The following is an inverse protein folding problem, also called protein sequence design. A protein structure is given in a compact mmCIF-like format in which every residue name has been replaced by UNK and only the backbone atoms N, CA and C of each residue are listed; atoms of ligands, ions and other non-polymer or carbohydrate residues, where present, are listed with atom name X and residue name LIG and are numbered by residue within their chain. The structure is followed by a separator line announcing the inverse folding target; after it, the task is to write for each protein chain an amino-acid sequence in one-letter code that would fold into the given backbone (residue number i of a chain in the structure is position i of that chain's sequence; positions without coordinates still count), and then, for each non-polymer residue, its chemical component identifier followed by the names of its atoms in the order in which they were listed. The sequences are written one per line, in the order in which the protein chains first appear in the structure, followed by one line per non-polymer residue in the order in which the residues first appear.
data_IF_262731182492
#
_entry.id   IF_262731182492
#
_cell.length_a   1.000
_cell.length_b   1.000
_cell.length_c   1.000
_cell.angle_alpha   90.00
_cell.angle_beta   90.00
_cell.angle_gamma   90.00
#
_symmetry.space_group_name_H-M   'P 1'
#
loop_
_entity.id
_entity.type
_entity.pdbx_description
1 polymer ?
#
# COMPACT_ATOMS: atom_id res chain seq x y z
N UNK A 1 -1.11 -0.96 30.26
CA UNK A 1 -1.28 0.71 30.61
C UNK A 1 -0.16 1.38 30.65
N UNK A 2 -0.50 2.29 30.18
CA UNK A 2 1.45 3.54 29.88
C UNK A 2 0.77 4.66 30.60
N UNK A 3 1.80 5.14 31.24
CA UNK A 3 1.86 6.22 32.15
C UNK A 3 3.12 6.90 31.96
N UNK A 4 3.08 7.79 32.57
CA UNK A 4 4.58 8.63 33.00
C UNK A 4 4.62 8.45 34.71
N UNK A 5 5.76 8.20 34.86
CA UNK A 5 6.46 8.36 36.84
C UNK A 5 7.05 9.75 36.40
N UNK A 6 7.00 10.39 37.78
CA UNK A 6 8.30 11.30 38.23
C UNK A 6 8.98 10.27 39.43
N UNK A 7 10.35 10.57 38.80
CA UNK A 7 11.28 10.33 40.02
C UNK A 7 11.48 11.49 41.12
N UNK A 8 11.13 10.96 42.12
CA UNK A 8 11.80 11.58 43.39
C UNK A 8 12.85 11.99 43.77
N UNK A 9 13.38 13.02 43.11
CA UNK A 9 14.74 13.63 43.84
C UNK A 9 15.11 14.09 42.38
N UNK A 10 14.98 13.96 41.16
CA UNK A 10 15.63 14.45 39.93
C UNK A 10 14.43 15.14 39.16
N UNK A 11 13.13 15.16 39.33
CA UNK A 11 12.21 15.33 38.25
C UNK A 11 12.15 15.01 37.34
N UNK A 12 12.84 13.85 37.04
CA UNK A 12 12.80 13.12 35.59
C UNK A 12 11.70 12.60 35.27
N UNK A 13 11.03 12.61 34.46
CA UNK A 13 9.89 12.07 33.77
C UNK A 13 10.21 10.81 33.21
N UNK A 14 9.61 9.50 33.45
CA UNK A 14 9.88 8.38 32.57
C UNK A 14 8.80 8.19 32.00
N UNK A 15 8.96 7.50 30.67
CA UNK A 15 7.06 6.65 30.30
C UNK A 15 7.38 5.14 30.87
N UNK A 16 6.57 4.63 31.03
CA UNK A 16 6.11 3.02 31.31
C UNK A 16 5.08 2.50 30.64
N UNK A 17 5.68 1.39 30.19
CA UNK A 17 5.21 0.23 29.17
C UNK A 17 4.15 -0.80 30.08
N UNK A 18 2.78 -0.96 30.17
CA UNK A 18 2.88 -2.50 31.13
C UNK A 18 3.21 -2.54 31.89
N UNK A 19 4.14 -1.64 32.96
CA UNK A 19 5.23 -1.81 33.97
C UNK A 19 6.53 -2.22 33.71
N UNK A 20 6.88 -1.68 32.61
CA UNK A 20 8.46 -1.49 32.09
C UNK A 20 9.29 -0.47 31.75
N UNK A 21 9.64 0.24 32.48
CA UNK A 21 10.20 1.07 32.08
C UNK A 21 10.94 1.47 30.79
N UNK A 22 10.30 2.65 29.81
CA UNK A 22 10.83 2.51 28.40
C UNK A 22 12.13 3.46 28.51
N UNK A 23 13.60 2.84 28.40
CA UNK A 23 14.66 3.84 27.97
C UNK A 23 14.85 4.06 26.37
N UNK A 24 14.45 5.17 26.24
CA UNK A 24 14.96 5.86 24.61
C UNK A 24 14.90 7.06 24.80
N UNK A 25 15.93 7.57 24.25
CA UNK A 25 16.62 8.83 23.70
C UNK A 25 15.54 9.70 22.94
N UNK A 26 14.83 9.20 22.86
CA UNK A 26 13.34 9.27 21.27
C UNK A 26 11.90 9.61 21.98
N UNK A 27 12.05 9.73 23.14
CA UNK A 27 11.25 10.07 24.55
C UNK A 27 10.92 11.88 25.14
N UNK A 28 10.02 12.24 24.57
CA UNK A 28 10.07 13.66 25.22
C UNK A 28 8.82 13.44 25.92
N UNK A 29 9.03 14.34 27.00
CA UNK A 29 7.73 13.93 28.40
C UNK A 29 8.16 15.96 29.08
N UNK A 30 6.72 16.69 28.82
CA UNK A 30 6.69 17.51 29.05
C UNK A 30 5.94 17.97 29.83
N UNK A 31 5.38 18.91 30.88
CA UNK A 31 4.66 19.24 32.00
C UNK A 31 4.57 18.29 33.17
N UNK A 32 3.44 19.03 34.34
CA UNK A 32 3.83 18.23 35.57
C UNK A 32 2.58 17.72 36.40
N UNK A 33 1.54 17.79 36.19
CA UNK A 33 0.58 17.20 36.46
C UNK A 33 -0.44 16.22 35.53
N UNK A 34 -0.04 17.28 34.27
CA UNK A 34 -0.80 17.16 33.13
C UNK A 34 0.16 16.75 32.09
N UNK A 35 0.44 15.36 31.24
CA UNK A 35 1.78 15.14 30.50
C UNK A 35 1.64 15.48 28.72
N UNK A 36 2.87 15.64 28.42
CA UNK A 36 2.25 15.51 27.17
C UNK A 36 4.02 14.93 26.65
N UNK A 37 3.60 13.70 25.72
CA UNK A 37 4.16 12.74 25.60
C UNK A 37 4.15 12.37 23.85
N UNK A 38 6.10 13.16 23.34
CA UNK A 38 6.34 12.32 22.06
C UNK A 38 7.11 11.47 21.93
N UNK A 39 6.74 10.29 20.75
CA UNK A 39 7.61 9.49 20.62
C UNK A 39 8.38 9.46 19.06
N UNK A 40 9.40 9.57 19.25
CA UNK A 40 9.75 9.55 17.35
C UNK A 40 10.72 8.26 17.33
N UNK A 41 10.43 7.19 18.06
CA UNK A 41 10.95 6.03 17.95
C UNK A 41 10.41 5.33 17.46
N UNK A 42 9.95 4.52 15.87
CA UNK A 42 9.35 3.97 15.38
C UNK A 42 8.70 2.15 15.35
N UNK A 43 9.78 1.81 16.44
CA UNK A 43 9.67 0.48 17.02
C UNK A 43 8.97 0.55 17.93
N UNK A 44 9.09 1.59 19.11
CA UNK A 44 8.31 2.04 20.15
C UNK A 44 6.88 2.45 19.69
N UNK A 45 6.50 2.73 18.66
CA UNK A 45 5.40 3.73 18.05
C UNK A 45 4.35 2.48 17.94
N UNK A 46 5.04 1.17 17.30
CA UNK A 46 4.36 -0.26 16.65
C UNK A 46 4.03 -0.56 18.25
N UNK A 47 4.47 -0.61 19.33
CA UNK A 47 3.78 -1.11 20.39
C UNK A 47 3.04 -0.70 21.47
N UNK A 48 2.90 1.12 20.76
CA UNK A 48 1.97 1.71 21.68
C UNK A 48 0.74 1.61 20.71
N UNK A 49 1.30 1.14 19.42
CA UNK A 49 0.02 0.66 18.51
C UNK A 49 -1.14 -0.18 19.23
N UNK A 50 -0.01 -1.20 19.57
CA UNK A 50 -0.95 -2.70 20.41
C UNK A 50 -1.66 -2.41 21.52
N UNK A 51 -1.20 -1.10 22.64
CA UNK A 51 -2.10 -1.00 23.37
C UNK A 51 -3.71 -0.36 23.00
N UNK A 52 -4.55 -0.76 24.50
CA UNK A 52 -6.03 -0.20 24.68
C UNK A 52 -5.98 1.54 24.98
N UNK A 53 -6.70 2.06 24.18
CA UNK A 53 -6.83 3.72 24.35
C UNK A 53 -7.07 3.80 26.00
N UNK A 54 -8.08 2.88 26.28
CA UNK A 54 -8.67 3.17 27.70
C UNK A 54 -7.36 2.65 28.73
N UNK A 55 -6.36 2.03 28.08
CA UNK A 55 -4.89 2.02 29.03
C UNK A 55 -3.88 3.01 29.37
N UNK A 56 -4.36 4.19 28.66
CA UNK A 56 -3.56 5.43 28.96
C UNK A 56 -3.92 5.95 30.32
N UNK A 57 -2.64 6.35 31.34
CA UNK A 57 -2.84 7.19 32.45
C UNK A 57 -3.86 8.12 32.08
N UNK A 58 -4.78 9.11 32.89
CA UNK A 58 -5.22 10.14 32.96
C UNK A 58 -4.64 11.68 33.06
N UNK A 59 -3.43 11.32 33.66
CA UNK A 59 -2.64 12.25 33.54
C UNK A 59 -1.78 12.18 31.77
N UNK A 60 -1.97 11.32 31.28
CA UNK A 60 -1.34 12.13 30.01
C UNK A 60 -2.44 12.54 29.06
N UNK A 61 -1.84 13.87 28.63
CA UNK A 61 -3.02 14.90 27.75
C UNK A 61 -2.84 14.64 26.54
N UNK A 62 -1.52 14.43 26.24
CA UNK A 62 -1.26 14.03 24.41
C UNK A 62 -0.40 12.84 24.78
N UNK A 63 -0.66 12.13 23.83
CA UNK A 63 0.43 11.47 23.61
C UNK A 63 0.80 11.13 21.82
N UNK A 64 1.78 11.37 21.23
CA UNK A 64 2.22 11.83 20.15
C UNK A 64 2.62 10.94 19.69
N UNK A 65 2.90 9.99 18.26
CA UNK A 65 3.47 8.82 18.03
C UNK A 65 3.77 9.00 16.71
N UNK A 66 5.25 8.28 15.91
CA UNK A 66 4.85 8.47 14.54
C UNK A 66 4.86 7.33 14.07
N UNK A 67 3.54 7.13 12.82
CA UNK A 67 3.48 6.66 12.40
C UNK A 67 2.95 6.67 10.50
N UNK A 68 3.74 5.85 10.02
CA UNK A 68 4.03 6.34 8.57
C UNK A 68 3.04 6.23 7.80
N UNK A 69 2.04 6.94 7.11
CA UNK A 69 1.45 6.52 6.06
C UNK A 69 1.51 6.80 4.65
N UNK A 70 1.70 5.17 4.39
CA UNK A 70 2.40 5.23 2.82
C UNK A 70 1.46 6.12 1.54
N UNK A 71 0.58 6.74 1.68
CA UNK A 71 -0.26 7.39 1.01
C UNK A 71 -0.52 8.73 0.91
N UNK A 72 -0.33 9.09 2.37
CA UNK A 72 -0.31 10.80 3.00
C UNK A 72 1.22 11.23 3.40
N UNK A 73 1.93 12.19 2.97
CA UNK A 73 3.34 12.27 3.00
C UNK A 73 3.40 13.98 4.12
N UNK A 74 1.66 14.38 4.37
CA UNK A 74 1.99 15.68 5.00
C UNK A 74 1.05 14.86 6.26
N UNK A 75 1.05 13.80 6.49
CA UNK A 75 0.49 13.25 7.98
C UNK A 75 1.78 12.91 8.63
N UNK A 76 2.67 13.83 9.35
CA UNK A 76 3.17 13.58 10.38
C UNK A 76 3.63 12.50 11.72
N UNK A 77 2.11 11.96 12.00
CA UNK A 77 1.74 10.97 12.79
C UNK A 77 0.69 10.92 13.59
N UNK A 78 0.40 10.67 14.32
CA UNK A 78 -0.51 10.56 15.51
C UNK A 78 -1.07 10.64 16.80
N UNK A 79 -2.27 11.16 16.77
CA UNK A 79 -2.25 11.58 18.22
C UNK A 79 -3.54 11.13 18.89
N UNK A 80 -3.27 11.13 20.25
CA UNK A 80 -4.44 10.45 20.92
C UNK A 80 -4.41 12.09 22.23
N UNK A 81 -5.31 12.43 22.30
CA UNK A 81 -5.41 13.89 22.95
C UNK A 81 -6.67 13.48 23.71
N UNK A 82 -6.42 13.96 25.30
CA UNK A 82 -7.98 14.17 26.56
C UNK A 82 -8.15 15.76 26.51
N UNK A 83 -9.55 15.83 26.45
CA UNK A 83 -10.30 17.38 26.46
C UNK A 83 -9.82 17.78 27.50
N UNK A 84 -9.66 19.25 27.53
CA UNK A 84 -8.70 20.28 28.51
C UNK A 84 -9.84 20.02 29.79
N UNK A 85 -11.01 20.40 29.03
CA UNK A 85 -12.33 20.37 30.01
C UNK A 85 -12.73 19.36 30.81
N UNK A 86 -13.00 18.27 30.02
CA UNK A 86 -13.69 16.79 30.57
C UNK A 86 -12.40 15.62 29.80
N UNK A 87 -11.52 15.73 30.98
CA UNK A 87 -10.37 14.57 31.08
C UNK A 87 -11.25 13.26 30.29
N UNK A 88 -12.17 13.31 30.74
CA UNK A 88 -12.47 11.20 30.38
C UNK A 88 -13.03 11.53 28.62
N UNK A 89 -12.71 12.47 27.68
CA UNK A 89 -12.87 12.97 26.99
C UNK A 89 -11.57 12.26 25.78
N UNK A 90 -11.68 11.28 24.74
CA UNK A 90 -10.54 11.14 24.47
C UNK A 90 -10.58 11.43 23.01
N UNK A 91 -9.88 11.20 22.15
CA UNK A 91 -9.26 11.82 20.90
C UNK A 91 -8.37 11.45 19.99
N UNK A 92 -8.68 10.55 19.10
CA UNK A 92 -8.25 10.20 17.92
C UNK A 92 -7.82 11.35 16.94
N UNK A 93 -6.41 11.46 16.41
CA UNK A 93 -6.06 12.63 15.39
C UNK A 93 -5.01 12.19 14.83
N UNK A 94 -5.01 12.13 13.30
CA UNK A 94 -4.09 12.39 12.78
C UNK A 94 -3.71 13.55 12.17
N UNK A 95 -2.54 14.07 12.82
CA UNK A 95 -1.77 15.50 12.46
C UNK A 95 -1.06 15.87 11.80
N UNK A 96 -1.70 16.88 10.88
CA UNK A 96 -0.47 17.27 9.51
C UNK A 96 -0.11 18.50 10.38
N UNK A 97 1.66 17.94 9.40
CA UNK A 97 3.13 19.00 9.32
C UNK A 97 3.23 19.39 8.09
N UNK A 98 3.35 20.89 7.93
CA UNK A 98 3.89 21.25 6.53
C UNK A 98 4.81 22.16 6.98
N UNK A 99 6.21 22.02 5.91
CA UNK A 99 6.76 23.25 5.96
C UNK A 99 7.33 24.33 5.12
N UNK A 100 6.55 25.42 5.76
CA UNK A 100 6.18 26.61 4.72
C UNK A 100 7.26 27.03 4.22
N UNK A 101 8.51 26.96 4.28
CA UNK A 101 9.64 26.78 3.92
C UNK A 101 9.93 26.36 2.55
N UNK A 102 9.68 24.80 2.70
CA UNK A 102 9.76 23.98 1.84
C UNK A 102 8.13 23.55 0.81
N UNK A 103 6.96 23.98 1.20
CA UNK A 103 6.26 24.01 0.73
C UNK A 103 5.92 24.15 -1.02
N UNK A 104 5.97 23.39 -1.71
CA UNK A 104 6.09 23.53 -3.25
C UNK A 104 5.22 22.72 -4.02
N UNK A 105 4.19 22.68 -3.25
CA UNK A 105 2.72 22.35 -4.20
C UNK A 105 2.11 23.01 -5.08
N UNK A 106 0.98 22.64 -5.62
CA UNK A 106 0.59 24.14 -6.68
C UNK A 106 -0.57 24.88 -5.67
N UNK A 107 -0.68 24.21 -5.15
CA UNK A 107 -1.71 24.86 -3.60
C UNK A 107 -1.14 25.61 -3.03
N UNK A 108 -1.99 26.90 -2.52
CA UNK A 108 -1.67 27.13 -0.71
C UNK A 108 -1.99 26.45 -0.25
N UNK A 109 -1.36 26.40 1.59
CA UNK A 109 -1.41 25.52 2.54
C UNK A 109 -3.20 26.19 2.96
N UNK A 110 -3.74 27.67 2.92
CA UNK A 110 -5.12 27.64 2.89
C UNK A 110 -5.82 27.06 1.85
N UNK A 111 -5.74 26.83 1.07
CA UNK A 111 -6.29 26.21 -0.26
C UNK A 111 -6.36 24.59 0.16
N UNK A 112 -5.46 24.17 0.78
CA UNK A 112 -5.50 22.87 0.98
C UNK A 112 -6.57 22.77 2.71
N UNK A 113 -6.51 23.82 3.54
CA UNK A 113 -7.08 23.36 4.70
C UNK A 113 -8.85 24.00 4.35
N UNK A 114 -8.95 24.34 3.26
CA UNK A 114 -10.19 24.98 2.61
C UNK A 114 -11.05 23.33 2.33
N UNK A 115 -10.06 22.90 1.22
CA UNK A 115 -10.80 21.88 0.23
C UNK A 115 -11.07 20.80 1.59
N UNK A 116 -9.97 20.71 2.44
CA UNK A 116 -9.78 19.66 3.51
C UNK A 116 -11.36 19.91 4.56
N UNK A 117 -11.44 21.17 4.73
CA UNK A 117 -12.97 21.21 5.37
C UNK A 117 -13.82 21.09 4.78
N UNK A 118 -14.11 21.32 3.47
CA UNK A 118 -15.28 20.84 2.16
C UNK A 118 -14.98 19.51 2.13
N UNK A 119 -13.90 18.68 1.75
CA UNK A 119 -14.41 17.25 1.72
C UNK A 119 -14.78 16.50 2.67
N UNK A 120 -14.22 16.79 4.05
CA UNK A 120 -14.49 15.75 5.11
C UNK A 120 -16.12 16.57 5.87
N UNK A 121 -16.45 17.20 5.27
CA UNK A 121 -17.60 18.05 5.88
C UNK A 121 -18.59 16.66 5.52
N UNK A 122 -18.52 16.06 4.69
CA UNK A 122 -19.19 14.42 3.81
C UNK A 122 -19.35 13.15 5.09
N UNK A 123 -18.18 13.69 5.49
CA UNK A 123 -17.56 12.23 6.26
C UNK A 123 -18.04 12.34 7.73
N UNK A 124 -18.73 13.64 8.12
CA UNK A 124 -19.37 13.62 9.68
C UNK A 124 -19.90 12.38 10.16
N UNK A 125 -21.00 11.83 9.36
CA UNK A 125 -21.69 10.49 10.17
C UNK A 125 -20.23 9.30 10.49
N UNK A 126 -19.50 9.21 10.02
CA UNK A 126 -18.60 8.52 10.00
C UNK A 126 -17.65 8.80 11.01
N UNK A 127 -17.98 9.85 12.06
CA UNK A 127 -16.73 10.75 13.00
C UNK A 127 -15.88 11.08 12.83
N UNK A 128 -15.60 11.82 11.57
CA UNK A 128 -14.26 12.44 11.16
C UNK A 128 -14.62 13.79 10.84
N UNK A 129 -13.57 14.52 11.54
CA UNK A 129 -13.60 16.01 11.68
C UNK A 129 -12.46 16.24 11.11
N UNK A 130 -12.66 17.46 10.32
CA UNK A 130 -11.30 18.47 9.91
C UNK A 130 -11.43 19.52 11.05
N UNK A 131 -10.35 19.63 11.92
CA UNK A 131 -9.90 20.47 13.02
C UNK A 131 -8.74 21.53 12.65
N UNK A 132 -8.83 22.52 12.81
CA UNK A 132 -7.83 23.16 12.41
C UNK A 132 -8.00 24.60 13.76
N UNK A 133 -6.59 25.06 13.82
CA UNK A 133 -6.34 25.70 14.80
C UNK A 133 -6.60 27.10 14.21
N UNK A 134 -6.48 28.63 14.69
CA UNK A 134 -7.23 29.55 14.69
C UNK A 134 -5.94 30.65 13.53
N UNK A 135 -5.18 30.13 13.87
CA UNK A 135 -4.08 30.29 12.12
C UNK A 135 -3.37 28.82 12.15
N UNK A 136 -3.90 28.36 11.03
CA UNK A 136 -3.91 26.93 10.52
C UNK A 136 -2.31 26.93 9.86
N UNK A 137 -1.76 28.13 9.54
CA UNK A 137 -0.18 28.00 8.95
C UNK A 137 0.89 27.92 10.13
N UNK A 138 0.57 28.47 11.28
CA UNK A 138 1.56 27.96 12.19
C UNK A 138 1.04 27.24 13.12
N UNK A 139 0.14 26.80 13.50
CA UNK A 139 -0.43 26.23 14.57
C UNK A 139 -1.10 24.54 13.83
N UNK A 140 -1.04 24.51 12.78
CA UNK A 140 -1.05 23.30 11.95
C UNK A 140 -2.68 23.11 12.68
N UNK A 141 -3.39 21.68 11.30
CA UNK A 141 -4.22 20.94 11.58
C UNK A 141 -4.78 19.58 11.69
N UNK A 142 -5.59 19.02 12.26
CA UNK A 142 -5.86 17.51 12.25
C UNK A 142 -7.20 16.94 11.68
N UNK A 143 -6.96 15.66 11.01
CA UNK A 143 -8.26 14.44 11.12
C UNK A 143 -8.86 13.84 12.47
N UNK A 144 -9.82 14.70 12.87
CA UNK A 144 -10.02 14.15 14.58
C UNK A 144 -11.11 12.73 14.10
N UNK A 145 -10.65 11.46 14.87
CA UNK A 145 -12.00 10.05 14.84
C UNK A 145 -12.59 10.41 16.19
N UNK A 146 -13.43 9.93 16.07
CA UNK A 146 -14.41 10.29 17.08
C UNK A 146 -15.11 8.54 17.43
N UNK A 147 -15.00 8.33 16.87
CA UNK A 147 -15.68 6.73 16.41
C UNK A 147 -15.16 5.45 16.81
N UNK A 148 -14.96 5.50 18.01
CA UNK A 148 -14.15 4.41 18.62
C UNK A 148 -14.22 4.59 19.97
N UNK A 149 -14.58 3.09 20.86
CA UNK A 149 -14.42 2.70 22.12
C UNK A 149 -13.05 2.59 22.85
N UNK A 150 -12.91 3.18 24.03
CA UNK A 150 -11.27 2.79 25.07
C UNK A 150 -10.68 1.46 24.89
N UNK A 151 -11.80 0.48 24.69
CA UNK A 151 -11.57 -0.77 24.56
C UNK A 151 -10.62 -1.29 23.71
N UNK A 152 -10.64 -0.71 22.44
CA UNK A 152 -10.10 -0.73 21.38
C UNK A 152 -8.48 -0.38 21.43
N UNK A 153 -7.62 -1.38 20.50
CA UNK A 153 -6.73 -0.79 20.52
C UNK A 153 -6.36 0.56 19.53
N UNK A 154 -5.42 0.97 20.30
CA UNK A 154 -4.58 2.08 19.00
C UNK A 154 -4.67 1.71 17.32
N UNK A 155 -3.82 0.08 17.19
CA UNK A 155 -3.99 0.18 15.70
C UNK A 155 -5.24 -0.49 14.67
N UNK A 156 -6.38 -0.61 16.03
CA UNK A 156 -8.09 -1.34 15.43
C UNK A 156 -8.14 0.25 15.15
N UNK A 157 -7.99 1.21 15.79
CA UNK A 157 -8.96 2.29 15.63
C UNK A 157 -8.32 3.29 14.22
N UNK A 158 -6.87 2.75 14.13
CA UNK A 158 -6.26 2.99 12.53
C UNK A 158 -7.07 2.28 11.97
N UNK A 159 -6.75 1.07 11.71
CA UNK A 159 -7.79 0.41 10.83
C UNK A 159 -8.78 0.66 10.59
N UNK A 160 -9.93 0.91 11.52
CA UNK A 160 -10.83 0.82 10.80
C UNK A 160 -11.13 2.63 10.11
N UNK A 161 -10.37 3.43 10.51
CA UNK A 161 -10.67 4.72 9.47
C UNK A 161 -9.49 4.95 8.41
N UNK A 162 -8.30 3.74 8.39
CA UNK A 162 -7.68 4.38 7.47
C UNK A 162 -8.14 4.41 5.57
N UNK A 163 -8.86 3.54 5.23
CA UNK A 163 -9.41 3.55 3.89
C UNK A 163 -10.68 4.72 3.81
N UNK A 164 -11.16 5.21 5.17
CA UNK A 164 -11.83 6.82 4.81
C UNK A 164 -10.96 8.21 4.70
N UNK A 165 -9.99 7.68 5.03
CA UNK A 165 -8.82 9.05 5.12
C UNK A 165 -7.87 9.03 3.86
N UNK A 166 -7.64 7.53 3.07
CA UNK A 166 -7.19 7.48 2.14
C UNK A 166 -8.24 8.40 0.15
N UNK A 167 -9.30 7.57 0.84
CA UNK A 167 -10.63 8.60 0.35
C UNK A 167 -10.60 9.92 0.04
N UNK A 168 -10.52 10.64 1.69
CA UNK A 168 -10.60 12.03 1.79
C UNK A 168 -9.10 12.11 1.19
N UNK A 169 -8.46 11.70 1.38
CA UNK A 169 -7.01 12.23 0.86
C UNK A 169 -7.09 12.09 -0.95
N UNK A 170 -7.68 11.18 -1.47
CA UNK A 170 -7.45 11.01 -2.82
C UNK A 170 -9.03 11.91 -3.32
N UNK A 171 -10.32 12.67 -2.54
CA UNK A 171 -10.80 13.53 -2.95
C UNK A 171 -10.34 14.46 -2.70
N UNK A 172 -9.58 15.24 -1.70
CA UNK A 172 -9.49 16.05 -1.42
C UNK A 172 -8.08 16.87 -2.59
N UNK A 173 -7.13 15.48 -3.28
CA UNK A 173 -6.26 15.59 -4.01
C UNK A 173 -6.29 16.32 -5.00
N UNK A 174 -8.01 15.20 -5.95
CA UNK A 174 -8.41 15.85 -6.89
C UNK A 174 -9.13 17.19 -7.37
N UNK A 175 -9.20 17.51 -5.91
CA UNK A 175 -10.19 19.03 -5.95
C UNK A 175 -8.75 19.80 -5.90
N UNK A 176 -8.20 19.93 -5.10
CA UNK A 176 -6.30 20.94 -4.89
C UNK A 176 -6.37 20.91 -6.70
N UNK A 177 -5.91 19.95 -7.31
CA UNK A 177 -5.35 19.98 -8.45
C UNK A 177 -6.33 20.52 -9.19
N UNK A 178 -7.56 20.20 -9.18
CA UNK A 178 -8.70 20.75 -9.96
C UNK A 178 -9.05 22.06 -10.00
N UNK A 179 -9.07 22.87 -8.66
CA UNK A 179 -9.45 24.52 -8.19
C UNK A 179 -8.26 25.14 -8.06
N UNK A 180 -6.81 24.92 -7.88
CA UNK A 180 -5.90 25.55 -7.65
C UNK A 180 -5.60 26.53 -8.89
N UNK A 181 -6.71 26.36 -10.24
CA UNK A 181 -6.30 27.08 -11.31
C UNK A 181 -7.54 26.72 -11.89
N UNK A 182 -8.26 28.04 -11.58
CA UNK A 182 -9.31 28.71 -12.21
C UNK A 182 -9.17 28.97 -14.10
N UNK A 183 -8.41 28.82 -14.04
CA UNK A 183 -8.31 28.89 -15.81
C UNK A 183 -7.54 27.67 -16.46
N UNK A 184 -7.57 26.32 -16.02
CA UNK A 184 -6.96 25.14 -16.07
C UNK A 184 -8.08 23.90 -16.03
N UNK A 185 -8.24 23.16 -17.13
CA UNK A 185 -8.84 21.74 -17.25
C UNK A 185 -7.59 20.77 -16.68
N UNK A 186 -7.94 20.54 -15.44
CA UNK A 186 -7.79 19.31 -14.96
C UNK A 186 -8.38 17.80 -15.04
N UNK A 187 -7.80 16.33 -15.40
CA UNK A 187 -7.35 15.45 -15.17
C UNK A 187 -6.93 14.21 -14.68
N UNK A 188 -7.49 13.79 -14.02
CA UNK A 188 -6.45 12.68 -13.22
C UNK A 188 -6.37 11.59 -14.12
N UNK A 189 -5.28 10.55 -14.40
CA UNK A 189 -5.29 9.17 -15.19
C UNK A 189 -4.67 8.18 -14.22
N UNK A 190 -4.88 7.16 -13.90
CA UNK A 190 -4.56 5.81 -13.41
C UNK A 190 -4.89 5.15 -15.03
N UNK A 191 -3.50 4.66 -15.12
CA UNK A 191 -3.01 3.96 -16.47
C UNK A 191 -2.41 2.79 -15.76
N UNK A 192 -2.68 1.61 -16.45
CA UNK A 192 -1.68 0.15 -15.96
C UNK A 192 -0.48 0.91 -16.89
N UNK A 193 0.14 0.49 -16.42
CA UNK A 193 2.02 0.55 -16.33
C UNK A 193 2.59 0.28 -18.01
N UNK A 194 1.59 -0.51 -18.28
CA UNK A 194 1.91 -1.73 -19.55
C UNK A 194 1.22 -0.47 -20.84
N UNK A 195 0.50 0.17 -20.62
CA UNK A 195 -0.08 1.17 -21.73
C UNK A 195 0.30 2.43 -21.86
N UNK A 196 0.57 2.78 -20.47
CA UNK A 196 0.68 4.45 -19.95
C UNK A 196 1.55 5.33 -20.60
N UNK A 197 2.50 4.98 -21.32
CA UNK A 197 3.28 5.51 -22.19
C UNK A 197 2.13 6.02 -23.48
N UNK A 198 1.41 4.52 -23.78
CA UNK A 198 0.37 4.95 -25.29
C UNK A 198 -0.66 6.27 -24.90
N UNK A 199 -1.16 6.04 -23.89
CA UNK A 199 -2.40 6.50 -23.61
C UNK A 199 -1.92 8.03 -23.34
N UNK A 200 -0.66 8.38 -22.47
CA UNK A 200 0.34 9.48 -22.41
C UNK A 200 0.35 10.31 -23.79
N UNK A 201 0.94 9.98 -24.86
CA UNK A 201 1.30 9.93 -26.47
C UNK A 201 -0.54 10.59 -26.48
N UNK A 202 -0.99 10.15 -26.46
CA UNK A 202 -2.77 10.12 -26.88
C UNK A 202 -3.20 11.62 -26.68
N UNK A 203 -2.63 11.83 -25.36
CA UNK A 203 -3.20 12.91 -24.84
C UNK A 203 -2.25 14.37 -24.94
N UNK A 204 -1.23 13.54 -25.23
CA UNK A 204 -0.78 15.05 -25.83
C UNK A 204 -1.20 15.98 -27.47
N UNK A 205 -1.87 14.40 -28.20
CA UNK A 205 -2.24 14.60 -29.44
C UNK A 205 -3.74 15.39 -29.16
N UNK A 206 -4.38 15.60 -28.10
CA UNK A 206 -5.61 16.57 -27.95
C UNK A 206 -5.16 18.32 -27.99
N UNK A 207 -3.92 18.50 -27.76
CA UNK A 207 -3.66 19.78 -28.12
C UNK A 207 -4.58 20.41 -29.46
N UNK A 208 -4.03 19.04 -30.50
CA UNK A 208 -3.84 19.31 -31.91
C UNK A 208 -5.36 19.35 -32.14
N UNK A 209 -6.20 18.44 -31.59
CA UNK A 209 -7.88 18.28 -31.62
C UNK A 209 -8.14 19.56 -31.73
N UNK A 210 -8.02 20.16 -30.45
CA UNK A 210 -8.45 21.30 -29.88
C UNK A 210 -8.06 22.54 -30.46
N UNK A 211 -6.64 22.94 -31.76
CA UNK A 211 -6.70 23.59 -32.42
C UNK A 211 -7.58 23.30 -33.59
N UNK A 212 -8.19 22.28 -33.62
CA UNK A 212 -8.77 21.81 -34.93
C UNK A 212 -10.44 22.64 -35.26
N UNK A 213 -10.77 22.20 -33.86
CA UNK A 213 -12.11 22.98 -33.59
C UNK A 213 -11.62 24.50 -32.99
N UNK A 214 -11.00 25.10 -33.26
CA UNK A 214 -10.36 26.44 -32.96
C UNK A 214 -10.36 26.78 -31.48
N UNK A 215 -9.96 26.36 -30.89
CA UNK A 215 -10.01 26.45 -29.16
C UNK A 215 -8.04 26.21 -28.99
N UNK A 216 -7.57 27.39 -29.03
CA UNK A 216 -5.84 27.69 -28.57
C UNK A 216 -5.53 27.08 -27.11
N UNK A 217 -5.10 26.22 -26.87
CA UNK A 217 -4.65 25.71 -25.69
C UNK A 217 -3.10 25.26 -25.29
N UNK A 218 -2.36 25.32 -24.23
CA UNK A 218 -1.22 24.74 -23.58
C UNK A 218 -1.95 23.25 -23.04
N UNK A 219 -1.31 21.95 -23.56
CA UNK A 219 -1.04 21.20 -22.43
C UNK A 219 -0.29 20.73 -21.41
N UNK A 220 -0.10 19.88 -20.45
CA UNK A 220 0.90 19.98 -19.01
C UNK A 220 0.44 18.27 -18.85
N UNK A 221 0.97 17.87 -18.86
CA UNK A 221 1.74 16.00 -18.73
C UNK A 221 2.42 16.22 -17.39
N UNK A 222 2.35 15.65 -16.35
CA UNK A 222 2.87 15.28 -14.86
C UNK A 222 2.50 13.84 -14.62
N UNK A 223 3.36 12.94 -13.72
CA UNK A 223 3.28 11.95 -13.15
C UNK A 223 3.57 12.64 -11.55
N UNK A 224 2.87 12.17 -10.52
CA UNK A 224 3.00 12.51 -9.20
C UNK A 224 1.33 11.01 -8.80
N UNK A 225 2.88 10.25 -8.03
CA UNK A 225 2.46 9.54 -6.88
C UNK A 225 1.77 8.22 -7.81
N UNK A 226 1.87 7.99 -9.09
CA UNK A 226 1.99 6.77 -9.47
C UNK A 226 0.79 7.09 -10.72
N UNK A 227 0.14 8.53 -10.82
CA UNK A 227 -1.20 8.61 -11.74
C UNK A 227 -0.96 9.85 -12.43
N UNK A 228 -1.13 9.91 -13.37
CA UNK A 228 -1.19 10.86 -14.87
C UNK A 228 -1.86 12.04 -14.51
N UNK A 229 -1.40 13.61 -14.15
CA UNK A 229 -1.94 14.56 -13.81
C UNK A 229 -1.64 15.10 -15.39
N UNK A 230 -2.91 15.33 -16.15
CA UNK A 230 -3.39 16.03 -17.20
C UNK A 230 -4.20 17.10 -17.29
N UNK A 231 -3.04 18.25 -17.69
CA UNK A 231 -3.94 19.86 -16.98
C UNK A 231 -4.31 20.06 -19.23
N UNK A 232 -4.60 20.98 -19.35
CA UNK A 232 -5.17 22.17 -20.43
C UNK A 232 -5.41 23.44 -20.05
N UNK A 233 -4.20 24.36 -20.47
CA UNK A 233 -4.82 26.02 -20.07
C UNK A 233 -5.57 26.49 -21.36
N UNK A 234 -6.36 27.36 -21.55
CA UNK A 234 -6.50 27.96 -22.47
C UNK A 234 -5.91 29.38 -22.77
N UNK A 235 -5.99 29.49 -23.82
CA UNK A 235 -5.20 31.36 -24.23
C UNK A 235 -6.49 31.83 -24.17
N UNK A 236 -7.70 31.72 -23.62
CA UNK A 236 -8.84 32.88 -23.10
C UNK A 236 -9.71 31.89 -22.34
N UNK A 237 -9.59 32.62 -21.22
CA UNK A 237 -10.25 32.34 -19.81
C UNK A 237 -12.11 31.43 -20.01
N UNK A 238 -13.19 32.41 -20.64
CA UNK A 238 -14.35 32.33 -19.33
C UNK A 238 -15.59 31.43 -20.25
N UNK A 239 -15.18 31.33 -21.52
CA UNK A 239 -15.79 30.19 -22.70
C UNK A 239 -14.97 29.25 -23.18
N UNK A 240 -13.75 29.00 -23.08
CA UNK A 240 -13.18 27.63 -23.01
C UNK A 240 -13.33 26.52 -22.66
N UNK A 241 -13.50 26.76 -21.53
CA UNK A 241 -13.22 25.79 -20.34
C UNK A 241 -14.15 24.52 -20.93
N UNK A 242 -15.52 24.95 -20.11
CA UNK A 242 -16.74 23.68 -20.64
C UNK A 242 -16.40 23.06 -21.96
N UNK A 243 -16.33 24.11 -22.73
CA UNK A 243 -15.80 23.26 -24.11
C UNK A 243 -14.67 22.51 -24.09
N UNK A 244 -13.50 22.56 -23.46
CA UNK A 244 -12.83 21.52 -23.46
C UNK A 244 -12.96 20.24 -22.85
N UNK A 245 -13.72 21.21 -21.82
CA UNK A 245 -13.95 19.61 -21.00
C UNK A 245 -14.85 18.48 -21.78
N UNK A 246 -16.08 18.99 -22.73
CA UNK A 246 -16.84 18.42 -23.62
C UNK A 246 -15.89 17.45 -24.54
N UNK A 247 -15.27 18.48 -24.93
CA UNK A 247 -13.99 17.98 -26.45
C UNK A 247 -13.33 17.13 -25.35
N UNK A 248 -12.73 17.00 -24.13
CA UNK A 248 -11.92 15.66 -23.97
C UNK A 248 -12.57 14.28 -23.66
N UNK A 249 -13.94 14.51 -22.72
CA UNK A 249 -14.68 13.70 -23.07
C UNK A 249 -15.32 12.99 -24.35
N UNK A 250 -15.54 13.71 -25.52
CA UNK A 250 -15.57 13.35 -26.88
C UNK A 250 -14.38 12.36 -27.18
N UNK A 251 -13.07 12.69 -27.33
CA UNK A 251 -11.71 12.73 -27.72
C UNK A 251 -11.58 11.33 -26.95
N UNK A 252 -11.91 11.48 -25.75
CA UNK A 252 -11.51 9.80 -24.95
C UNK A 252 -12.65 8.75 -25.55
N UNK A 253 -13.59 8.80 -26.47
CA UNK A 253 -14.75 8.06 -26.53
C UNK A 253 -13.89 7.80 -27.85
N UNK A 254 -13.39 8.46 -29.02
CA UNK A 254 -13.09 8.13 -30.31
C UNK A 254 -12.07 6.87 -30.41
N UNK A 255 -11.22 6.32 -29.89
CA UNK A 255 -11.26 5.18 -30.48
C UNK A 255 -12.34 3.61 -29.98
N UNK A 256 -12.96 4.02 -29.48
CA UNK A 256 -14.10 2.86 -29.11
C UNK A 256 -14.86 3.27 -30.52
N UNK A 257 -15.35 4.40 -30.58
CA UNK A 257 -16.29 4.78 -31.43
C UNK A 257 -15.76 4.71 -32.87
N UNK A 258 -14.69 4.66 -33.42
CA UNK A 258 -13.79 4.62 -34.22
C UNK A 258 -13.55 3.40 -35.29
N UNK A 259 -13.35 2.76 -34.19
CA UNK A 259 -13.09 0.86 -34.08
C UNK A 259 -14.48 0.19 -34.62
N UNK A 260 -15.78 1.09 -34.05
CA UNK A 260 -16.96 0.31 -34.78
C UNK A 260 -17.68 1.11 -36.25
N UNK A 261 -16.93 1.93 -36.74
CA UNK A 261 -17.75 2.47 -37.39
C UNK A 261 -16.84 1.72 -39.08
N UNK A 262 -17.93 1.47 -39.59
CA UNK A 262 -17.23 0.50 -41.43
C UNK A 262 -17.02 2.01 -42.20
N UNK A 263 -15.91 2.01 -42.37
CA UNK A 263 -15.07 3.60 -43.06
C UNK A 263 -16.27 3.02 -44.57
N UNK A 264 -16.36 4.21 -44.99
CA UNK A 264 -16.86 4.58 -46.44
C UNK A 264 -15.96 6.00 -46.66
N UNK A 265 -15.12 5.48 -47.87
CA UNK A 265 -14.43 5.88 -48.34
C UNK A 265 -14.65 7.37 -49.11
N UNK A 266 -14.99 8.40 -48.33
CA UNK A 266 -15.58 9.16 -49.00
C UNK A 266 -14.86 10.81 -48.83
N UNK A 267 -14.11 11.54 -49.37
CA UNK A 267 -13.53 12.56 -48.90
C UNK A 267 -13.63 13.40 -47.25
N UNK A 268 -12.54 12.92 -46.97
CA UNK A 268 -12.85 13.50 -45.35
C UNK A 268 -11.56 14.38 -45.55
N UNK A 269 -11.76 15.44 -44.74
CA UNK A 269 -11.10 16.58 -44.24
C UNK A 269 -10.04 16.06 -44.08
N UNK A 270 -8.46 16.80 -44.47
CA UNK A 270 -7.13 16.20 -43.84
C UNK A 270 -7.67 16.33 -42.30
N UNK A 271 -7.98 17.16 -41.40
CA UNK A 271 -8.06 17.32 -40.12
C UNK A 271 -8.54 16.32 -39.58
N UNK A 272 -9.48 15.26 -40.07
CA UNK A 272 -10.17 14.15 -39.79
C UNK A 272 -9.46 13.02 -40.11
N UNK A 273 -8.68 12.84 -41.14
CA UNK A 273 -7.29 11.82 -41.52
C UNK A 273 -6.47 11.88 -40.48
N UNK A 274 -6.55 12.84 -39.66
CA UNK A 274 -5.35 13.04 -38.78
C UNK A 274 -5.33 12.65 -37.32
N UNK A 275 -6.97 13.27 -36.92
CA UNK A 275 -7.40 12.43 -35.86
C UNK A 275 -7.74 11.34 -36.09
N UNK A 276 -7.89 10.65 -37.16
CA UNK A 276 -8.20 9.31 -37.23
C UNK A 276 -6.83 8.21 -37.44
N UNK A 277 -5.69 9.21 -37.98
CA UNK A 277 -4.11 8.01 -38.06
C UNK A 277 -3.91 8.54 -35.90
N UNK A 278 -4.25 9.34 -35.48
CA UNK A 278 -3.77 9.50 -34.06
C UNK A 278 -4.42 8.31 -33.12
N UNK A 279 -6.08 8.28 -33.62
CA UNK A 279 -6.57 6.85 -32.58
C UNK A 279 -6.26 5.86 -33.14
N UNK A 280 -5.85 5.36 -34.70
CA UNK A 280 -5.08 4.06 -35.22
C UNK A 280 -3.80 3.91 -34.34
N UNK A 281 -2.74 4.94 -34.37
CA UNK A 281 -2.08 4.77 -33.82
C UNK A 281 -2.23 4.38 -32.44
N UNK A 282 -2.68 4.83 -31.49
CA UNK A 282 -3.13 4.47 -30.37
C UNK A 282 -3.43 3.02 -30.31
N UNK A 283 -4.28 2.86 -30.89
CA UNK A 283 -4.82 0.96 -30.79
C UNK A 283 -3.83 0.27 -31.64
N UNK A 284 -3.01 0.83 -32.23
CA UNK A 284 -1.76 0.11 -32.91
C UNK A 284 -0.65 -0.09 -31.88
N UNK A 285 -0.57 0.63 -30.68
CA UNK A 285 0.48 0.64 -29.11
C UNK A 285 -0.47 -0.43 -28.16
N UNK A 286 -1.52 0.28 -27.98
CA UNK A 286 -2.12 -1.04 -26.93
C UNK A 286 -2.59 -2.44 -28.09
N UNK A 287 -2.63 -2.35 -28.91
CA UNK A 287 -2.56 -4.27 -29.47
C UNK A 287 -1.47 -5.06 -29.40
N UNK A 288 -0.11 -3.83 -29.88
CA UNK A 288 1.36 -4.45 -29.48
C UNK A 288 1.58 -5.01 -28.13
N UNK A 289 1.20 -3.76 -27.10
CA UNK A 289 1.18 -3.86 -25.21
C UNK A 289 0.67 -4.89 -24.87
N UNK A 290 -0.50 -5.48 -25.80
CA UNK A 290 -1.52 -6.66 -25.26
C UNK A 290 -0.61 -7.69 -25.58
N UNK A 291 0.01 -8.06 -26.88
CA UNK A 291 0.27 -9.25 -27.50
C UNK A 291 1.69 -9.08 -27.08
N UNK A 292 2.65 -8.31 -26.26
CA UNK A 292 3.64 -8.71 -25.17
C UNK A 292 3.39 -9.29 -24.10
N UNK A 293 2.39 -8.73 -23.72
CA UNK A 293 1.95 -9.27 -22.18
C UNK A 293 1.46 -10.26 -22.59
N UNK A 294 1.15 -10.88 -23.32
CA UNK A 294 0.57 -12.06 -24.17
C UNK A 294 1.91 -12.88 -23.97
N UNK A 295 2.41 -12.85 -25.07
CA UNK A 295 3.70 -13.49 -25.00
C UNK A 295 4.47 -13.92 -23.52
N UNK A 296 4.73 -12.68 -23.18
CA UNK A 296 5.44 -12.87 -21.37
C UNK A 296 4.65 -13.95 -20.81
N UNK A 297 3.35 -14.01 -20.38
CA UNK A 297 2.35 -14.80 -20.06
C UNK A 297 2.65 -16.40 -20.39
N UNK A 298 2.53 -16.36 -21.19
CA UNK A 298 3.01 -17.91 -21.94
C UNK A 298 4.92 -18.27 -22.13
N UNK A 299 5.64 -17.02 -21.95
CA UNK A 299 7.12 -17.48 -21.38
C UNK A 299 7.13 -18.01 -19.82
N UNK A 300 6.43 -16.94 -18.89
CA UNK A 300 6.33 -17.79 -17.63
C UNK A 300 5.04 -18.73 -17.62
N UNK A 301 4.31 -19.39 -17.90
CA UNK A 301 4.09 -20.80 -18.08
C UNK A 301 4.66 -21.47 -18.33
N UNK A 302 5.50 -21.24 -19.42
CA UNK A 302 6.97 -22.27 -20.00
C UNK A 302 7.60 -22.28 -18.81
N UNK A 303 8.22 -21.40 -18.47
CA UNK A 303 9.05 -21.64 -17.39
C UNK A 303 8.58 -22.08 -16.06
N UNK A 304 7.56 -22.22 -15.59
CA UNK A 304 6.66 -22.87 -14.85
C UNK A 304 6.53 -24.34 -14.81
N UNK A 305 6.19 -24.60 -16.12
CA UNK A 305 6.04 -25.73 -16.70
C UNK A 305 7.79 -26.87 -16.46
N UNK A 306 8.95 -25.61 -17.02
CA UNK A 306 9.89 -26.44 -16.64
C UNK A 306 10.61 -26.86 -15.24
N UNK A 307 10.50 -26.12 -14.25
CA UNK A 307 10.39 -25.89 -12.88
C UNK A 307 9.85 -27.28 -12.35
N UNK A 308 8.29 -27.43 -13.02
CA UNK A 308 7.66 -28.77 -12.03
C UNK A 308 8.46 -29.90 -12.75
N UNK A 309 9.15 -29.83 -14.11
CA UNK A 309 9.24 -30.84 -14.46
C UNK A 309 11.08 -31.59 -14.11
N UNK A 310 11.30 -30.60 -13.65
CA UNK A 310 13.31 -30.45 -13.10
C UNK A 310 13.12 -31.11 -11.88
N UNK A 311 11.65 -30.37 -11.11
CA UNK A 311 11.79 -30.38 -9.37
C UNK A 311 11.03 -32.55 -9.82
N UNK A 312 10.16 -32.45 -10.59
CA UNK A 312 9.54 -34.11 -10.27
C UNK A 312 11.18 -35.26 -10.84
N UNK A 313 12.23 -34.79 -11.66
CA UNK A 313 13.15 -35.24 -11.74
C UNK A 313 13.98 -35.63 -11.32
N UNK A 314 14.54 -34.41 -10.17
CA UNK A 314 14.89 -34.60 -9.14
C UNK A 314 14.87 -35.36 -7.84
N UNK A 315 13.09 -35.64 -7.97
CA UNK A 315 12.24 -36.14 -6.89
C UNK A 315 12.56 -37.37 -7.53
N UNK A 316 12.86 -37.93 -8.13
CA UNK A 316 12.76 -39.17 -8.94
C UNK A 316 14.18 -39.70 -8.75
N UNK A 317 14.82 -38.81 -8.75
CA UNK A 317 16.72 -39.37 -8.31
C UNK A 317 16.69 -39.51 -6.99
N UNK A 318 15.97 -38.87 -5.79
CA UNK A 318 16.41 -39.03 -4.80
C UNK A 318 16.11 -40.53 -4.31
N UNK A 319 14.65 -40.75 -4.90
CA UNK A 319 14.02 -41.94 -4.38
C UNK A 319 14.78 -42.97 -5.07
N UNK A 320 15.46 -43.03 -6.50
CA UNK A 320 16.80 -43.99 -6.90
C UNK A 320 17.99 -44.08 -5.80
N UNK A 321 18.65 -43.15 -5.28
CA UNK A 321 19.55 -42.73 -4.59
C UNK A 321 18.97 -43.55 -3.45
N UNK A 322 17.85 -43.35 -2.52
CA UNK A 322 17.95 -43.98 -0.96
C UNK A 322 17.24 -45.26 -1.74
N UNK A 323 16.78 -45.79 -2.77
CA UNK A 323 16.51 -47.69 -2.98
C UNK A 323 18.01 -48.15 -3.22
N UNK A 324 18.92 -47.32 -3.89
CA UNK A 324 20.06 -48.22 -3.64
C UNK A 324 21.20 -48.31 -2.41
N UNK A 325 20.62 -46.98 -1.90
CA UNK A 325 21.31 -47.16 -0.24
C UNK A 325 20.77 -48.18 0.63
N UNK A 326 19.41 -48.54 0.47
CA UNK A 326 18.34 -50.00 1.57
C UNK A 326 19.75 -51.17 1.19
N UNK A 327 19.36 -51.05 -0.46
CA UNK A 327 19.95 -52.52 -1.15
C UNK A 327 21.30 -53.04 -0.83
N UNK A 328 22.30 -51.50 -0.50
CA UNK A 328 23.43 -52.06 0.26
C UNK A 328 23.63 -52.05 1.78
N UNK A 329 22.52 -52.07 2.02
CA UNK A 329 22.27 -52.26 3.92
C UNK A 329 21.96 -53.91 4.00
N UNK A 330 21.58 -54.36 3.32
CA UNK A 330 20.94 -55.98 3.23
C UNK A 330 22.22 -56.68 3.37
N UNK A 331 22.85 -56.80 2.80
CA UNK A 331 24.24 -57.42 2.90
C UNK A 331 24.81 -57.44 3.88
N UNK A 332 24.96 -56.62 4.87
CA UNK A 332 25.62 -56.68 5.87
C UNK A 332 24.99 -57.50 7.49
N UNK A 333 25.18 -58.86 7.67
CA UNK A 333 24.52 -59.44 8.94
C UNK A 333 24.40 -58.52 10.00
N UNK A 334 23.42 -58.70 10.81
CA UNK A 334 23.12 -57.99 11.76
C UNK A 334 23.70 -58.55 13.09
N UNK A 335 24.30 -57.60 14.22
CA UNK A 335 24.83 -57.66 15.70
C UNK A 335 23.55 -57.69 16.68
N UNK A 336 24.02 -58.67 17.85
CA UNK A 336 23.21 -58.96 18.37
C UNK A 336 23.95 -58.99 19.93
N UNK A 337 23.50 -58.59 21.09
CA UNK A 337 24.07 -58.83 22.63
C UNK A 337 25.13 -57.92 22.46
N UNK A 338 25.04 -56.83 22.03
CA UNK A 338 26.33 -55.38 22.11
C UNK A 338 27.20 -55.72 20.92
N UNK A 339 27.05 -56.55 20.12
CA UNK A 339 28.47 -57.09 19.06
C UNK A 339 28.98 -58.46 19.63
N UNK A 340 28.53 -59.12 20.83
CA UNK A 340 29.34 -60.22 21.05
C UNK A 340 28.53 -61.64 19.79
N UNK A 341 27.51 -61.22 18.67
CA UNK A 341 27.02 -62.53 17.95
C UNK A 341 26.44 -61.48 17.01
N UNK A 342 27.00 -62.04 15.85
CA UNK A 342 26.76 -61.56 14.59
C UNK A 342 25.81 -62.71 13.67
N UNK A 343 24.17 -62.55 13.60
CA UNK A 343 23.15 -63.21 12.79
C UNK A 343 23.61 -63.50 10.88
N UNK A 344 23.67 -64.31 10.70
CA UNK A 344 24.00 -64.56 9.12
C UNK A 344 22.86 -65.45 9.12
N UNK A 345 22.61 -65.83 7.43
CA UNK A 345 21.81 -66.97 6.52
C UNK A 345 22.44 -68.30 7.34
N UNK A 346 21.52 -68.67 7.69
CA UNK A 346 22.17 -70.36 7.66
C UNK A 346 21.11 -70.94 6.46
N UNK A 347 22.16 -72.32 5.86
CA UNK A 347 21.77 -72.84 5.31
C UNK A 347 21.69 -74.41 5.46
N UNK A 348 20.32 -75.26 5.68
CA UNK A 348 20.22 -76.52 5.45
C UNK A 348 19.93 -77.48 4.32
N UNK A 349 20.04 -78.53 4.29
CA UNK A 349 19.62 -79.21 2.96
C UNK A 349 18.46 -79.36 2.46
N UNK A 350 18.36 -78.16 1.57
CA UNK A 350 17.07 -77.72 0.88
C UNK A 350 16.37 -76.31 0.94
N UNK A 351 17.09 -75.75 1.76
CA UNK A 351 16.15 -74.56 2.43
C UNK A 351 17.30 -73.60 3.30
N UNK A 352 17.03 -72.06 2.96
CA UNK A 352 17.70 -70.81 3.33
C UNK A 352 17.23 -70.24 4.09
N UNK A 353 17.25 -69.45 5.38
CA UNK A 353 17.02 -69.02 6.48
C UNK A 353 17.36 -67.50 6.68
N UNK A 354 16.84 -66.43 6.52
CA UNK A 354 17.62 -65.57 6.54
C UNK A 354 17.24 -64.40 8.15
N UNK A 355 18.56 -65.09 9.06
CA UNK A 355 18.32 -65.14 10.02
C UNK A 355 17.99 -63.60 10.91
N UNK A 356 18.58 -62.86 10.20
CA UNK A 356 18.79 -61.41 10.45
C UNK A 356 17.38 -60.61 9.82
N UNK A 357 17.18 -61.05 8.57
CA UNK A 357 15.07 -60.55 8.78
C UNK A 357 14.54 -60.63 8.86
N UNK A 358 14.49 -62.62 10.06
CA UNK A 358 13.53 -63.20 10.61
C UNK A 358 13.97 -62.05 11.85
N UNK A 359 14.86 -62.51 12.50
CA UNK A 359 15.19 -61.87 13.92
C UNK A 359 14.40 -60.06 13.77
N UNK A 360 14.43 -59.30 12.95
CA UNK A 360 14.25 -57.93 12.85
C UNK A 360 12.59 -57.79 13.22
N UNK A 361 12.18 -58.62 11.93
CA UNK A 361 10.51 -59.24 12.19
C UNK A 361 9.84 -59.54 12.92
N UNK A 362 10.42 -60.03 13.93
CA UNK A 362 10.22 -60.71 15.05
C UNK A 362 10.21 -59.52 16.37
N UNK A 363 11.53 -58.91 16.42
CA UNK A 363 12.08 -57.84 17.08
C UNK A 363 10.83 -56.51 16.92
N UNK A 364 10.40 -56.14 15.54
CA UNK A 364 9.03 -55.16 15.57
C UNK A 364 7.98 -55.47 15.93
N UNK A 365 7.28 -56.64 15.55
CA UNK A 365 6.65 -57.65 16.25
C UNK A 365 6.30 -57.82 17.76
N UNK A 366 7.12 -57.84 18.55
CA UNK A 366 6.88 -58.01 20.08
C UNK A 366 7.63 -56.52 20.64
N UNK A 367 8.15 -55.75 20.38
CA UNK A 367 7.86 -54.01 20.62
C UNK A 367 9.40 -54.09 21.46
N UNK A 368 10.26 -54.93 21.50
CA UNK A 368 11.51 -55.14 22.13
C UNK A 368 12.00 -53.34 21.29
N UNK A 369 12.64 -52.43 21.69
CA UNK A 369 13.12 -51.54 21.59
C UNK A 369 15.04 -51.88 21.45
#
# INVERSE_FOLDING_TARGET
MIEVRTVLGNETKQLWIKGNLIQSDDIEIYGNNDFWVSIIDGDLSLDIMQNKVGSLSTEIRKLSFYYPLEFWDLIEGIVIRRDYRKKQIIYFEYEFKWDFEKWKKSYSIEEFAKVMEHVTAEYKEYGIYWIKSDEVISNGCSLRCNNFHEENSIYEIYLNNIDIIEDIYNKASVLLLTNSVDSTVVSIFDFPEEVKVACEQYLIYFVQFLKEIGIDAEVNLKEESGKVLFSVVPSSRETALERIRDALNIYLQLPIVINNVQYNPIQTDPNVQQLMANVHHLNSQLMLSRAIIQTNQLTIGNQQKLIEQQQKVIDSSILLQSLIEIRTNEDEGENIFGGTVKLQKYEGNGFQVDIPNLYRWVKDKLGFK
#
